data_IF_744680508110
#
_entry.id   IF_744680508110
#
_cell.length_a   1.000
_cell.length_b   1.000
_cell.length_c   1.000
_cell.angle_alpha   90.00
_cell.angle_beta   90.00
_cell.angle_gamma   90.00
#
_symmetry.space_group_name_H-M   'P 1'
#
loop_
_entity.id
_entity.type
_entity.pdbx_description
1 polymer ?
#
# COMPACT_ATOMS: atom_id res chain seq x y z
N UNK A 1 38.10 44.55 3.42
CA UNK A 1 37.49 46.01 3.48
C UNK A 1 36.56 45.93 2.39
N UNK A 2 35.35 45.07 2.17
CA UNK A 2 34.24 45.88 1.52
C UNK A 2 32.82 45.62 1.77
N UNK A 3 32.32 46.12 3.09
CA UNK A 3 31.13 47.06 2.94
C UNK A 3 30.16 47.05 2.28
N UNK A 4 29.13 46.84 2.89
CA UNK A 4 27.54 46.86 2.61
C UNK A 4 27.42 47.83 1.52
N UNK A 5 26.00 47.17 1.41
CA UNK A 5 25.18 48.19 0.45
C UNK A 5 23.77 47.57 1.55
N UNK A 6 23.36 48.26 2.10
CA UNK A 6 21.86 48.19 2.52
C UNK A 6 20.97 49.01 1.77
N UNK A 7 19.44 48.74 1.22
CA UNK A 7 18.40 48.98 0.69
C UNK A 7 17.12 49.07 1.72
N UNK A 8 17.40 50.32 2.14
CA UNK A 8 15.90 50.79 2.79
C UNK A 8 14.52 51.19 2.12
N UNK A 9 13.79 50.88 2.15
CA UNK A 9 12.45 51.63 1.75
C UNK A 9 10.99 51.33 2.45
N UNK A 10 11.03 52.01 3.27
CA UNK A 10 9.73 52.41 4.41
C UNK A 10 8.58 53.14 3.41
N UNK A 11 7.29 52.74 3.85
CA UNK A 11 6.55 53.08 3.43
C UNK A 11 5.50 52.55 4.55
N UNK A 12 4.92 53.97 4.83
CA UNK A 12 3.72 53.92 6.18
C UNK A 12 2.53 54.38 5.46
N UNK A 13 1.33 54.06 5.99
CA UNK A 13 -0.15 54.57 6.22
C UNK A 13 -0.63 53.27 6.87
N UNK A 14 -1.22 54.06 7.78
CA UNK A 14 -2.46 53.72 8.87
C UNK A 14 -3.85 53.63 8.31
N UNK A 15 -4.88 52.91 8.33
CA UNK A 15 -5.97 53.58 9.38
C UNK A 15 -7.03 52.61 8.75
N UNK A 16 -7.90 52.22 9.68
CA UNK A 16 -9.76 51.68 9.63
C UNK A 16 -9.72 50.34 9.17
N UNK A 17 -10.54 49.48 9.80
CA UNK A 17 -11.36 49.77 10.95
C UNK A 17 -12.49 49.29 10.15
N UNK A 18 -13.45 48.25 10.35
CA UNK A 18 -14.77 47.71 10.94
C UNK A 18 -15.03 46.69 10.45
N UNK A 19 -15.84 45.77 11.26
CA UNK A 19 -16.61 44.33 11.54
C UNK A 19 -17.41 43.89 10.65
N UNK A 20 -16.89 43.25 10.14
CA UNK A 20 -18.24 42.05 10.12
C UNK A 20 -18.15 40.39 9.51
N UNK A 21 -18.58 39.64 10.69
CA UNK A 21 -19.04 38.38 10.69
C UNK A 21 -18.68 37.76 9.50
N UNK A 22 -17.39 36.94 8.91
CA UNK A 22 -17.55 35.95 8.30
C UNK A 22 -17.55 34.75 8.70
N UNK A 23 -19.11 34.42 8.94
CA UNK A 23 -19.72 33.46 8.39
C UNK A 23 -18.73 32.10 8.04
N UNK A 24 -17.80 31.11 8.86
CA UNK A 24 -17.39 30.08 8.49
C UNK A 24 -18.58 28.86 7.67
N UNK A 25 -18.14 29.22 6.31
CA UNK A 25 -18.50 28.31 5.40
C UNK A 25 -18.18 26.91 5.56
N UNK A 26 -19.22 26.13 6.11
CA UNK A 26 -18.62 24.73 6.40
C UNK A 26 -17.97 23.93 5.21
N UNK A 27 -16.68 24.07 4.92
CA UNK A 27 -16.14 22.78 4.20
C UNK A 27 -16.69 21.55 4.16
N UNK A 28 -17.55 21.02 3.49
CA UNK A 28 -18.09 19.79 3.30
C UNK A 28 -16.69 18.62 3.11
N UNK A 29 -15.97 18.49 4.31
CA UNK A 29 -15.12 17.19 4.86
C UNK A 29 -15.98 16.14 3.62
N UNK A 30 -15.27 15.53 2.28
CA UNK A 30 -15.80 14.42 2.08
C UNK A 30 -15.55 13.40 2.54
N UNK A 31 -16.23 12.65 3.06
CA UNK A 31 -15.87 11.47 3.42
C UNK A 31 -15.72 10.37 3.07
N UNK A 32 -14.86 9.24 3.43
CA UNK A 32 -14.36 8.56 3.32
C UNK A 32 -14.24 7.95 1.72
N UNK A 33 -13.54 8.27 0.77
CA UNK A 33 -13.73 7.85 -0.16
C UNK A 33 -13.64 6.58 -0.48
N UNK A 34 -15.07 5.33 -1.26
CA UNK A 34 -14.42 3.83 -1.16
C UNK A 34 -13.12 3.34 -1.51
N UNK A 35 -12.63 2.53 -1.04
CA UNK A 35 -11.89 1.61 -1.75
C UNK A 35 -11.50 1.74 -3.13
N UNK A 36 -11.09 1.94 -3.95
CA UNK A 36 -11.22 1.93 -5.15
C UNK A 36 -11.55 0.38 -5.27
N UNK A 37 -12.07 -0.27 -6.14
CA UNK A 37 -12.77 -1.58 -6.23
C UNK A 37 -11.71 -2.03 -7.24
N UNK A 38 -11.07 -2.97 -7.36
CA UNK A 38 -10.19 -3.90 -8.65
C UNK A 38 -11.00 -3.81 -9.77
N UNK A 39 -10.11 -3.04 -10.47
CA UNK A 39 -10.80 -3.23 -12.15
C UNK A 39 -11.01 -4.51 -12.13
N UNK A 40 -12.18 -4.84 -13.28
CA UNK A 40 -12.53 -5.87 -13.66
C UNK A 40 -11.79 -6.35 -14.58
N UNK A 41 -10.86 -7.06 -14.30
CA UNK A 41 -10.10 -7.78 -15.50
C UNK A 41 -10.53 -8.56 -16.47
N UNK A 42 -11.19 -7.79 -18.05
CA UNK A 42 -11.64 -8.62 -19.14
C UNK A 42 -10.05 -8.63 -20.19
N UNK A 43 -10.05 -10.08 -20.50
CA UNK A 43 -8.71 -9.84 -21.42
C UNK A 43 -7.85 -11.14 -20.50
N UNK A 44 -6.98 -11.50 -21.48
CA UNK A 44 -6.04 -12.95 -21.63
C UNK A 44 -4.49 -12.44 -21.03
N UNK A 45 -4.74 -10.97 -21.37
CA UNK A 45 -3.33 -10.48 -20.68
C UNK A 45 -3.49 -8.92 -19.72
N UNK A 46 -3.56 -9.54 -18.59
CA UNK A 46 -4.00 -8.84 -17.72
C UNK A 46 -2.31 -8.56 -16.32
N UNK A 47 -2.19 -8.20 -15.80
CA UNK A 47 -1.57 -7.82 -14.68
C UNK A 47 -1.68 -8.30 -13.29
N UNK A 48 -0.72 -9.06 -12.78
CA UNK A 48 -0.60 -10.64 -11.69
C UNK A 48 -1.32 -9.12 -10.44
N UNK A 49 -2.32 -9.45 -9.99
CA UNK A 49 -2.84 -9.15 -8.17
C UNK A 49 -2.08 -9.46 -7.58
N UNK A 50 -2.27 -9.04 -6.22
CA UNK A 50 -1.60 -9.34 -5.01
C UNK A 50 -2.51 -10.89 -4.85
N UNK A 51 -1.36 -11.66 -4.08
CA UNK A 51 -2.26 -12.80 -3.66
C UNK A 51 -3.15 -12.53 -2.48
N UNK A 52 -3.82 -13.73 -2.28
CA UNK A 52 -5.27 -13.20 -2.09
C UNK A 52 -6.04 -14.52 -0.70
N UNK A 53 -4.77 -15.45 -0.69
CA UNK A 53 -4.46 -16.77 0.24
C UNK A 53 -4.69 -16.52 1.48
N UNK A 54 -5.78 -16.07 2.06
CA UNK A 54 -5.69 -15.83 3.71
C UNK A 54 -5.01 -16.76 4.87
N UNK A 55 -5.01 -17.98 4.66
CA UNK A 55 -3.80 -19.17 4.80
C UNK A 55 -2.31 -18.39 4.51
N UNK A 56 -2.27 -18.63 3.87
CA UNK A 56 -0.47 -17.58 3.99
C UNK A 56 -0.24 -16.09 3.96
N UNK A 57 -1.34 -15.82 4.72
CA UNK A 57 -0.83 -14.23 4.93
C UNK A 57 -0.07 -14.37 6.37
N UNK A 58 1.03 -13.17 6.28
CA UNK A 58 2.30 -13.44 7.07
C UNK A 58 2.78 -11.78 7.59
N UNK A 59 2.01 -11.58 8.48
CA UNK A 59 1.91 -9.80 9.02
C UNK A 59 2.37 -10.18 10.70
N UNK A 60 2.68 -9.03 10.91
CA UNK A 60 2.44 -8.62 12.80
C UNK A 60 1.37 -7.90 12.56
N UNK A 61 0.71 -7.96 13.12
CA UNK A 61 -0.66 -7.79 13.56
C UNK A 61 -0.97 -7.26 15.32
N UNK A 62 -1.26 -6.22 15.49
CA UNK A 62 -2.13 -5.52 17.07
C UNK A 62 -3.38 -5.35 16.88
N UNK A 63 -4.50 -6.02 17.14
CA UNK A 63 -5.39 -5.52 17.55
C UNK A 63 -5.54 -4.63 18.47
N UNK A 64 -6.58 -3.16 18.77
CA UNK A 64 -6.85 -2.77 19.73
C UNK A 64 -8.29 -1.86 20.09
N UNK A 65 -8.43 -2.59 21.01
CA UNK A 65 -10.32 -2.59 21.28
C UNK A 65 -10.57 -1.78 22.41
N UNK A 66 -11.45 -0.87 22.14
CA UNK A 66 -11.61 0.12 23.35
C UNK A 66 -12.76 -0.58 23.95
N UNK A 67 -12.29 -0.82 25.40
CA UNK A 67 -13.47 -1.59 26.43
C UNK A 67 -14.18 -0.72 27.45
N UNK A 68 -13.84 0.73 27.25
CA UNK A 68 -14.65 1.57 27.98
C UNK A 68 -16.52 0.99 27.99
N UNK A 69 -17.25 2.09 28.93
CA UNK A 69 -18.87 1.47 28.83
C UNK A 69 -19.23 2.31 27.29
N UNK A 70 -18.64 2.95 26.97
CA UNK A 70 -18.77 3.20 25.44
C UNK A 70 -18.93 2.22 24.43
N UNK A 71 -18.50 1.18 24.61
CA UNK A 71 -18.40 0.13 23.69
C UNK A 71 -19.78 -0.83 23.79
N UNK A 72 -20.23 -1.13 24.99
CA UNK A 72 -21.54 -1.43 25.38
C UNK A 72 -21.16 -3.15 25.18
N UNK A 73 -21.90 -3.97 25.85
CA UNK A 73 -21.11 -5.61 25.75
C UNK A 73 -21.45 -6.14 24.49
N UNK A 74 -22.92 -5.18 23.60
CA UNK A 74 -23.38 -5.95 22.85
C UNK A 74 -22.03 -5.34 21.51
N UNK A 75 -21.94 -4.33 21.52
CA UNK A 75 -20.60 -3.75 20.50
C UNK A 75 -19.17 -4.32 20.70
N UNK A 76 -19.28 -4.90 22.07
CA UNK A 76 -17.81 -5.72 22.81
C UNK A 76 -17.54 -6.81 22.05
N UNK A 77 -19.01 -7.70 21.99
CA UNK A 77 -19.29 -8.94 21.63
C UNK A 77 -19.02 -9.58 19.94
N UNK A 78 -19.66 -7.96 19.30
CA UNK A 78 -18.93 -7.59 17.75
C UNK A 78 -17.77 -7.74 17.21
N UNK A 79 -17.22 -7.06 18.21
CA UNK A 79 -15.78 -7.01 18.01
C UNK A 79 -15.11 -8.16 17.57
N UNK A 80 -15.74 -8.64 19.08
CA UNK A 80 -14.77 -10.16 19.42
C UNK A 80 -14.70 -11.29 18.09
N UNK A 81 -16.44 -11.54 17.39
CA UNK A 81 -16.52 -12.09 16.73
C UNK A 81 -15.85 -11.37 15.11
N UNK A 82 -16.03 -9.99 15.01
CA UNK A 82 -15.22 -10.15 13.18
C UNK A 82 -14.01 -10.12 13.83
N UNK A 83 -13.28 -9.64 14.81
CA UNK A 83 -11.77 -10.09 15.15
C UNK A 83 -11.25 -11.20 14.78
N UNK A 84 -12.29 -12.30 14.85
CA UNK A 84 -11.92 -13.91 15.05
C UNK A 84 -12.08 -14.07 13.27
N UNK A 85 -13.53 -14.03 12.60
CA UNK A 85 -14.02 -13.88 11.33
C UNK A 85 -12.83 -12.98 10.57
N UNK A 86 -12.27 -12.02 10.83
CA UNK A 86 -11.10 -11.15 10.23
C UNK A 86 -9.83 -12.47 9.60
N UNK A 87 -9.75 -12.89 10.86
CA UNK A 87 -7.92 -13.98 11.08
C UNK A 87 -8.05 -15.25 11.22
N UNK A 88 -9.48 -15.44 11.20
CA UNK A 88 -9.83 -17.20 11.65
C UNK A 88 -9.77 -18.11 10.47
N UNK A 89 -9.84 -16.78 9.37
CA UNK A 89 -10.49 -17.88 7.46
C UNK A 89 -9.07 -18.25 7.09
N UNK A 90 -8.12 -19.68 7.99
CA UNK A 90 -7.25 -20.50 7.51
C UNK A 90 -6.28 -20.05 7.83
N UNK A 91 -5.93 -18.51 8.24
CA UNK A 91 -4.80 -18.17 8.86
C UNK A 91 -4.09 -18.72 9.69
N UNK A 92 -3.16 -19.30 9.61
CA UNK A 92 -1.87 -19.81 10.13
C UNK A 92 -1.50 -18.57 11.38
N UNK A 93 -2.09 -18.76 12.34
CA UNK A 93 -1.51 -17.56 13.94
C UNK A 93 -0.78 -18.35 14.13
N UNK A 94 0.28 -17.68 14.95
CA UNK A 94 1.72 -17.82 15.33
C UNK A 94 2.82 -18.20 14.69
N UNK A 95 4.15 -18.42 15.05
CA UNK A 95 5.50 -18.70 14.79
C UNK A 95 6.22 -20.23 14.64
N UNK A 96 5.05 -21.18 14.84
CA UNK A 96 5.28 -22.97 15.18
C UNK A 96 5.34 -23.61 13.98
N UNK A 97 4.79 -22.35 12.39
CA UNK A 97 4.67 -23.06 11.23
C UNK A 97 6.16 -23.68 10.42
N UNK A 98 6.37 -24.57 9.98
CA UNK A 98 7.37 -24.98 8.55
C UNK A 98 7.42 -23.95 7.44
N UNK A 99 6.34 -23.60 7.22
CA UNK A 99 6.10 -22.31 6.21
C UNK A 99 6.63 -21.23 6.74
N UNK A 100 7.25 -20.26 6.53
CA UNK A 100 7.47 -19.15 7.24
C UNK A 100 6.03 -18.19 7.30
N UNK A 101 5.12 -18.36 5.86
CA UNK A 101 3.99 -17.83 5.77
C UNK A 101 3.15 -18.06 7.02
N UNK A 102 3.20 -16.72 8.09
CA UNK A 102 2.31 -17.00 9.03
C UNK A 102 2.44 -15.70 10.07
N UNK A 103 1.32 -15.51 10.48
CA UNK A 103 0.87 -13.95 10.93
C UNK A 103 0.84 -14.25 12.75
N UNK A 104 1.16 -13.14 13.58
CA UNK A 104 1.29 -13.15 14.74
C UNK A 104 0.10 -12.05 15.15
N UNK A 105 -0.54 -11.69 16.25
CA UNK A 105 -1.71 -11.13 16.63
C UNK A 105 -1.58 -10.77 17.81
N UNK A 106 -0.92 -9.49 17.96
CA UNK A 106 -1.20 -8.91 19.37
C UNK A 106 -2.46 -8.59 19.72
N UNK A 107 -2.91 -8.39 21.00
CA UNK A 107 -4.45 -7.65 21.24
C UNK A 107 -3.97 -6.83 22.66
N UNK A 108 -4.51 -5.43 22.63
CA UNK A 108 -4.81 -4.81 23.76
C UNK A 108 -6.01 -4.42 23.80
N UNK A 109 -6.11 -4.25 25.25
CA UNK A 109 -7.67 -3.30 25.41
C UNK A 109 -7.31 -2.00 25.83
N UNK A 110 -8.16 -0.95 25.82
CA UNK A 110 -8.01 0.41 26.43
C UNK A 110 -9.39 1.06 26.35
N UNK A 111 -9.20 1.94 28.10
CA UNK A 111 -10.24 3.31 28.43
C UNK A 111 -9.46 4.07 28.87
N UNK A 112 -9.38 4.47 30.38
CA UNK A 112 -8.52 5.45 30.79
C UNK A 112 -7.47 4.87 30.82
N UNK A 113 -6.80 3.45 30.51
CA UNK A 113 -5.80 2.79 30.61
C UNK A 113 -5.40 1.94 29.93
N UNK A 114 -4.14 1.56 29.42
CA UNK A 114 -4.30 0.28 28.28
C UNK A 114 -3.72 -0.86 29.05
N UNK A 115 -4.32 -2.07 28.45
CA UNK A 115 -3.65 -3.38 28.38
C UNK A 115 -3.16 -3.73 27.34
N UNK A 116 -2.26 -4.59 27.57
CA UNK A 116 -1.60 -5.65 26.84
C UNK A 116 -2.08 -6.98 26.89
N UNK A 117 -2.97 -7.29 26.47
CA UNK A 117 -3.85 -9.03 26.57
C UNK A 117 -2.45 -9.93 26.24
N UNK A 118 -2.69 -9.61 24.71
CA UNK A 118 -1.65 -10.61 24.23
C UNK A 118 -0.25 -9.56 23.24
N UNK A 119 0.39 -10.51 23.82
CA UNK A 119 1.93 -9.96 22.85
C UNK A 119 1.74 -10.51 21.69
N UNK A 120 2.79 -10.55 20.94
CA UNK A 120 3.68 -10.78 19.15
C UNK A 120 3.54 -13.11 19.66
N UNK A 121 3.63 -13.08 20.83
CA UNK A 121 4.29 -14.23 20.77
C UNK A 121 3.23 -15.70 21.77
N UNK A 122 2.35 -14.66 22.29
CA UNK A 122 1.03 -15.42 23.21
C UNK A 122 0.21 -16.47 22.62
N UNK A 123 -0.20 -15.65 21.12
CA UNK A 123 -1.34 -16.76 20.73
C UNK A 123 -0.61 -17.14 19.59
N UNK A 124 -0.43 -18.62 19.50
CA UNK A 124 0.19 -19.64 18.73
C UNK A 124 -0.62 -20.59 17.71
N UNK A 125 -1.60 -20.39 17.61
CA UNK A 125 -2.74 -21.13 16.80
C UNK A 125 -4.26 -20.80 16.93
N UNK A 126 -5.26 -20.82 15.88
CA UNK A 126 -7.04 -20.34 15.79
C UNK A 126 -7.43 -20.43 17.19
N UNK A 127 -7.24 -21.54 17.90
CA UNK A 127 -7.72 -22.13 19.09
C UNK A 127 -7.89 -20.95 20.35
N UNK A 128 -6.16 -20.65 20.54
CA UNK A 128 -5.56 -19.81 21.31
C UNK A 128 -6.09 -18.35 20.97
N UNK A 129 -6.47 -17.81 19.59
CA UNK A 129 -7.21 -16.65 19.18
C UNK A 129 -8.96 -16.12 19.77
N UNK A 130 -9.09 -17.36 18.94
CA UNK A 130 -10.71 -17.48 19.94
C UNK A 130 -10.79 -17.20 21.16
N UNK A 131 -10.05 -18.10 21.94
CA UNK A 131 -10.26 -18.25 23.66
C UNK A 131 -9.80 -17.02 24.05
N UNK A 132 -8.68 -16.65 23.37
CA UNK A 132 -8.08 -14.93 24.11
C UNK A 132 -9.23 -13.95 23.69
N UNK A 133 -9.35 -13.72 22.86
CA UNK A 133 -10.53 -13.02 22.07
C UNK A 133 -11.53 -12.73 23.31
N UNK A 134 -12.59 -14.30 22.93
CA UNK A 134 -13.85 -14.03 23.86
C UNK A 134 -13.74 -13.80 25.09
N UNK A 135 -12.58 -15.04 25.73
CA UNK A 135 -12.76 -14.50 27.11
C UNK A 135 -11.78 -12.82 27.52
N UNK A 136 -11.42 -12.25 26.74
CA UNK A 136 -11.17 -11.01 27.15
C UNK A 136 -12.27 -10.16 27.12
N UNK A 137 -13.04 -9.96 25.44
CA UNK A 137 -13.78 -9.44 25.29
C UNK A 137 -15.43 -9.88 25.49
N UNK A 138 -15.21 -10.06 26.73
CA UNK A 138 -16.91 -10.57 27.18
C UNK A 138 -17.81 -9.67 27.78
N UNK A 139 -16.88 -8.45 28.00
CA UNK A 139 -17.66 -7.22 28.79
C UNK A 139 -16.89 -6.10 28.63
N UNK A 140 -17.63 -5.07 28.97
CA UNK A 140 -17.12 -3.23 29.02
C UNK A 140 -16.26 -3.44 30.34
N UNK A 141 -15.78 -2.28 30.46
CA UNK A 141 -15.12 -1.80 31.99
C UNK A 141 -16.10 -1.06 32.61
N UNK A 142 -16.02 -0.81 33.91
CA UNK A 142 -16.66 0.66 34.14
C UNK A 142 -16.12 1.71 34.04
N UNK A 143 -15.62 2.16 33.05
CA UNK A 143 -14.64 3.36 32.84
C UNK A 143 -15.33 4.09 31.39
N UNK A 144 -15.90 5.45 32.20
CA UNK A 144 -16.30 6.37 31.34
C UNK A 144 -14.77 6.91 29.84
N UNK A 145 -14.17 6.85 30.35
CA UNK A 145 -12.60 7.27 29.71
C UNK A 145 -12.40 6.48 28.49
N UNK A 146 -11.94 7.11 27.39
CA UNK A 146 -11.64 6.21 25.93
C UNK A 146 -10.30 7.12 25.62
N UNK A 147 -8.83 6.88 26.24
CA UNK A 147 -8.21 7.51 25.70
C UNK A 147 -6.81 6.91 24.60
N UNK A 148 -7.54 6.60 23.33
CA UNK A 148 -7.08 6.08 22.32
C UNK A 148 -5.47 5.87 22.09
N UNK A 149 -4.99 7.28 22.87
CA UNK A 149 -3.69 7.08 22.43
C UNK A 149 -2.51 5.93 23.64
N UNK A 150 -3.11 5.76 24.29
CA UNK A 150 -2.92 4.58 25.26
C UNK A 150 -3.26 3.01 24.65
N UNK A 151 -4.21 3.12 23.89
CA UNK A 151 -4.23 2.05 23.46
C UNK A 151 -2.79 1.70 22.05
N UNK A 152 -3.12 3.19 21.21
CA UNK A 152 -2.07 3.35 20.24
C UNK A 152 -0.74 3.23 21.06
N UNK A 153 -0.42 3.52 21.57
CA UNK A 153 1.06 3.84 22.45
C UNK A 153 1.06 2.24 23.08
N UNK A 154 0.38 1.47 23.71
CA UNK A 154 0.43 0.23 23.92
C UNK A 154 0.97 -0.80 22.39
N UNK A 155 -0.34 -0.69 21.73
CA UNK A 155 0.23 -1.62 20.47
C UNK A 155 1.68 -1.18 19.71
N UNK A 156 1.91 0.15 19.76
CA UNK A 156 3.72 0.80 19.53
C UNK A 156 4.34 -0.48 20.62
N UNK A 157 4.17 -0.50 21.70
CA UNK A 157 5.22 -1.12 22.54
C UNK A 157 5.23 -2.53 22.00
N UNK A 158 4.13 -2.95 21.81
CA UNK A 158 3.56 -4.85 21.24
C UNK A 158 4.94 -5.06 19.96
N UNK A 159 4.67 -3.96 19.03
CA UNK A 159 5.24 -4.47 18.00
C UNK A 159 7.38 -4.50 18.19
N UNK A 160 7.05 -3.27 18.98
CA UNK A 160 8.81 -2.74 19.19
C UNK A 160 8.99 -4.00 20.14
N UNK A 161 8.77 -4.16 20.99
CA UNK A 161 9.24 -5.75 22.03
C UNK A 161 8.68 -6.92 21.09
N UNK A 162 8.24 -7.07 20.24
CA UNK A 162 7.92 -8.22 19.62
C UNK A 162 8.89 -8.80 18.19
N UNK A 163 9.79 -7.12 18.02
CA UNK A 163 10.37 -7.27 16.57
C UNK A 163 12.16 -6.59 17.17
N UNK A 164 12.24 -7.02 18.35
CA UNK A 164 13.56 -7.07 19.40
C UNK A 164 14.58 -7.91 17.92
N UNK A 165 15.90 -7.36 18.12
CA UNK A 165 17.13 -8.18 17.31
C UNK A 165 16.67 -9.05 15.81
N UNK A 166 16.00 -7.92 15.41
CA UNK A 166 15.56 -8.12 13.88
C UNK A 166 14.64 -9.04 13.43
N UNK A 167 14.35 -9.91 14.39
CA UNK A 167 12.82 -10.84 14.72
C UNK A 167 11.80 -10.36 13.33
N UNK A 168 11.45 -11.29 12.23
CA UNK A 168 10.39 -10.58 11.32
C UNK A 168 10.86 -9.71 10.83
N UNK A 169 12.30 -9.00 10.42
CA UNK A 169 12.10 -7.98 9.60
C UNK A 169 11.39 -7.89 8.42
N UNK A 170 11.86 -8.59 7.69
CA UNK A 170 10.95 -8.78 6.17
C UNK A 170 9.36 -8.62 6.24
N UNK A 171 8.68 -8.80 7.41
CA UNK A 171 6.70 -8.94 7.70
C UNK A 171 6.46 -7.88 7.66
N UNK A 172 5.53 -7.18 7.19
CA UNK A 172 4.72 -5.98 7.37
C UNK A 172 4.14 -5.94 8.37
N UNK A 173 3.80 -4.74 8.76
CA UNK A 173 3.09 -4.46 10.29
C UNK A 173 1.48 -3.72 10.29
N UNK A 174 0.58 -4.43 10.63
CA UNK A 174 -0.63 -4.04 10.91
C UNK A 174 -1.25 -3.26 12.09
N UNK A 175 -1.64 -2.20 12.38
CA UNK A 175 -2.94 -2.07 13.60
C UNK A 175 -3.95 -1.74 13.29
N UNK A 176 -5.08 -2.54 13.81
CA UNK A 176 -5.77 -2.30 13.46
C UNK A 176 -6.79 -1.93 14.88
N UNK A 177 -7.69 -0.62 14.95
CA UNK A 177 -8.36 0.15 16.36
C UNK A 177 -9.49 -0.31 15.78
N UNK A 178 -10.08 -0.59 17.05
CA UNK A 178 -11.73 -0.92 17.30
C UNK A 178 -12.43 0.50 18.20
N UNK A 179 -12.50 1.62 18.11
CA UNK A 179 -13.42 2.96 18.73
C UNK A 179 -14.77 3.15 19.33
N UNK A 180 -15.18 3.41 20.07
CA UNK A 180 -16.35 3.58 20.24
C UNK A 180 -16.22 5.04 20.99
N UNK A 181 -15.41 5.99 20.74
CA UNK A 181 -15.00 7.36 21.29
C UNK A 181 -13.33 7.70 20.97
N UNK A 182 -13.49 8.85 20.08
CA UNK A 182 -12.30 9.92 19.78
C UNK A 182 -11.84 11.20 20.42
N UNK A 183 -11.48 10.61 21.91
CA UNK A 183 -11.45 11.07 22.95
C UNK A 183 -9.64 11.60 23.12
N UNK A 184 -9.32 13.20 23.88
CA UNK A 184 -7.95 13.24 23.95
C UNK A 184 -7.02 14.75 23.43
N UNK A 185 -6.87 15.31 24.29
CA UNK A 185 -6.22 16.55 23.78
C UNK A 185 -4.71 16.38 24.50
N UNK A 186 -3.84 17.13 24.32
CA UNK A 186 -2.31 17.64 24.56
C UNK A 186 -1.93 15.94 24.54
N UNK A 187 -1.03 16.31 25.81
CA UNK A 187 -0.70 14.36 26.03
C UNK A 187 -1.28 12.95 25.69
N UNK A 188 -2.45 12.66 25.34
CA UNK A 188 -3.75 12.43 25.26
C UNK A 188 -3.69 12.15 23.59
N UNK A 189 -3.53 13.02 23.30
CA UNK A 189 -4.27 13.47 21.58
C UNK A 189 -3.41 12.27 20.90
N UNK A 190 -4.08 11.44 20.35
CA UNK A 190 -3.92 10.25 19.53
C UNK A 190 -3.13 10.42 18.23
N UNK A 191 -2.86 11.81 17.53
CA UNK A 191 -2.27 11.76 16.51
C UNK A 191 -0.87 11.99 16.32
N UNK A 192 -0.17 12.25 17.40
CA UNK A 192 1.33 12.26 17.40
C UNK A 192 1.83 11.06 17.67
N UNK A 193 1.06 10.02 18.06
CA UNK A 193 1.63 8.43 18.54
C UNK A 193 0.83 7.84 16.53
N UNK A 194 0.36 7.68 16.45
CA UNK A 194 -0.72 7.46 15.41
C UNK A 194 0.62 7.63 13.98
N UNK A 195 0.84 9.06 13.53
CA UNK A 195 1.71 9.40 13.01
C UNK A 195 3.32 8.50 13.30
N UNK A 196 3.69 8.55 14.13
CA UNK A 196 5.13 7.75 14.39
C UNK A 196 5.12 6.76 14.47
N UNK A 197 3.76 5.55 14.44
CA UNK A 197 3.09 4.18 14.19
C UNK A 197 3.72 4.07 12.36
N UNK A 198 2.66 5.31 11.86
CA UNK A 198 2.85 5.16 10.15
C UNK A 198 4.08 5.59 9.82
N UNK A 199 4.54 6.62 10.31
CA UNK A 199 6.32 6.92 9.99
C UNK A 199 6.98 5.91 9.56
N UNK A 200 6.95 4.60 11.02
CA UNK A 200 7.75 3.49 11.03
C UNK A 200 7.17 2.50 10.33
N UNK A 201 6.19 2.75 9.41
CA UNK A 201 5.94 1.92 8.36
C UNK A 201 4.65 0.93 8.87
N UNK A 202 4.27 1.17 10.06
CA UNK A 202 3.09 0.59 10.10
C UNK A 202 1.61 0.91 9.14
N UNK A 203 0.76 -0.17 9.28
CA UNK A 203 -0.36 0.14 8.76
C UNK A 203 -1.60 0.60 9.69
N UNK A 204 -2.22 1.30 9.63
CA UNK A 204 -2.83 1.71 10.61
C UNK A 204 -4.13 1.24 10.11
N UNK A 205 -5.15 0.73 10.35
CA UNK A 205 -6.57 0.94 10.21
C UNK A 205 -7.93 0.77 11.19
N UNK A 206 -8.43 1.53 11.27
CA UNK A 206 -9.66 1.99 12.00
C UNK A 206 -10.75 1.65 11.88
N UNK A 207 -11.83 1.29 12.78
CA UNK A 207 -13.47 0.56 12.61
C UNK A 207 -14.34 2.04 14.14
N UNK A 208 -14.93 2.96 13.37
CA UNK A 208 -15.64 3.54 14.12
C UNK A 208 -16.73 2.53 14.60
N UNK A 209 -17.11 2.51 16.02
CA UNK A 209 -18.13 1.68 16.32
C UNK A 209 -19.07 2.85 17.03
N UNK A 210 -19.54 3.45 16.01
CA UNK A 210 -20.41 4.82 16.30
C UNK A 210 -21.60 4.26 16.45
N UNK A 211 -22.32 4.17 17.96
CA UNK A 211 -23.66 3.94 18.14
C UNK A 211 -24.82 4.53 17.97
N UNK A 212 -24.17 6.19 18.14
CA UNK A 212 -24.72 7.21 18.22
C UNK A 212 -25.06 7.93 16.96
N UNK A 213 -24.71 7.26 15.93
CA UNK A 213 -24.49 8.85 14.58
C UNK A 213 -23.85 9.53 14.89
N UNK A 214 -22.74 9.57 15.33
CA UNK A 214 -21.48 10.42 15.36
C UNK A 214 -20.77 10.24 14.41
N UNK A 215 -20.99 11.42 13.63
CA UNK A 215 -19.88 11.02 12.41
C UNK A 215 -18.71 11.84 12.32
N UNK A 216 -18.55 12.99 13.70
CA UNK A 216 -17.29 12.75 14.60
C UNK A 216 -16.11 12.35 14.92
N UNK A 217 -16.84 11.02 15.44
CA UNK A 217 -15.93 9.62 15.73
C UNK A 217 -15.06 9.56 13.98
N UNK A 218 -16.06 8.86 13.03
CA UNK A 218 -15.00 8.30 11.45
C UNK A 218 -14.28 9.77 11.31
N UNK A 219 -14.77 11.16 11.61
CA UNK A 219 -13.79 12.04 10.63
C UNK A 219 -12.72 12.11 11.88
N UNK A 220 -12.41 11.91 13.21
CA UNK A 220 -11.75 11.73 14.12
C UNK A 220 -10.24 10.53 13.50
N UNK A 221 -11.24 9.37 13.61
CA UNK A 221 -10.36 7.76 13.43
C UNK A 221 -9.73 7.90 11.91
N UNK A 222 -10.27 8.95 10.73
CA UNK A 222 -9.34 9.14 9.62
C UNK A 222 -8.12 9.92 9.55
N UNK A 223 -8.05 10.70 10.58
CA UNK A 223 -7.05 11.52 10.81
C UNK A 223 -5.61 10.30 11.51
N UNK A 224 -5.98 9.09 12.31
CA UNK A 224 -4.98 8.13 12.74
C UNK A 224 -4.92 7.04 12.14
N UNK A 225 -5.94 6.79 11.26
CA UNK A 225 -5.99 5.66 10.23
C UNK A 225 -4.24 5.72 8.91
N UNK A 226 -4.32 4.87 7.98
CA UNK A 226 -3.71 4.96 7.20
C UNK A 226 -4.75 5.60 5.98
N UNK A 227 -4.35 5.96 4.82
CA UNK A 227 -5.50 6.47 4.07
C UNK A 227 -6.14 5.59 3.27
N UNK A 228 -7.34 5.34 3.27
CA UNK A 228 -7.99 4.75 2.76
C UNK A 228 -8.24 3.12 3.55
N UNK A 229 -7.78 3.30 4.86
CA UNK A 229 -8.37 2.24 5.73
C UNK A 229 -9.13 2.69 7.40
N UNK A 230 -9.76 3.68 6.78
CA UNK A 230 -10.72 4.26 8.43
C UNK A 230 -12.22 3.66 7.77
N UNK A 231 -12.74 2.93 8.46
CA UNK A 231 -14.11 2.04 8.15
C UNK A 231 -14.67 2.19 9.45
N UNK A 232 -16.03 2.00 9.22
CA UNK A 232 -17.50 1.63 10.60
C UNK A 232 -17.76 0.52 10.51
N UNK A 233 -18.55 0.20 12.01
CA UNK A 233 -19.13 -1.16 12.59
C UNK A 233 -20.36 -0.94 11.36
N UNK A 234 -20.59 0.38 11.09
CA UNK A 234 -22.12 -0.10 9.65
C UNK A 234 -21.74 -0.70 8.71
N UNK A 235 -20.54 -1.03 7.94
CA UNK A 235 -20.11 -1.33 6.70
C UNK A 235 -20.47 -2.87 6.66
N UNK A 236 -21.45 -3.39 5.96
CA UNK A 236 -21.73 -4.56 5.59
C UNK A 236 -20.62 -5.63 5.17
N UNK A 237 -19.47 -5.08 4.62
CA UNK A 237 -18.04 -5.69 4.35
C UNK A 237 -17.09 -5.76 5.03
N UNK A 238 -17.16 -5.05 6.39
CA UNK A 238 -16.20 -4.76 7.31
C UNK A 238 -15.16 -6.28 7.17
N UNK A 239 -15.70 -7.28 7.21
CA UNK A 239 -14.97 -8.41 7.20
C UNK A 239 -14.08 -8.42 6.14
N UNK A 240 -14.85 -7.82 4.90
CA UNK A 240 -13.81 -8.25 3.80
C UNK A 240 -12.99 -7.23 3.60
N UNK A 241 -13.49 -5.96 4.00
CA UNK A 241 -11.69 -4.48 4.25
C UNK A 241 -11.12 -4.61 5.06
N UNK A 242 -11.43 -5.02 6.11
CA UNK A 242 -10.36 -5.74 6.69
C UNK A 242 -9.38 -6.85 6.73
N UNK A 243 -9.61 -7.82 6.12
CA UNK A 243 -9.32 -8.85 5.39
C UNK A 243 -8.29 -7.91 3.87
N UNK A 244 -8.98 -7.23 3.31
CA UNK A 244 -8.03 -6.10 2.27
C UNK A 244 -7.09 -5.62 2.67
N UNK A 245 -7.13 -4.69 3.53
CA UNK A 245 -6.14 -3.81 4.35
C UNK A 245 -5.27 -4.91 4.76
N UNK A 246 -5.30 -5.91 5.12
CA UNK A 246 -4.54 -6.65 5.90
C UNK A 246 -3.63 -7.42 4.11
N UNK A 247 -4.23 -7.92 2.97
CA UNK A 247 -3.43 -8.63 2.34
C UNK A 247 -2.95 -7.61 1.26
N UNK A 248 -3.50 -6.14 1.35
CA UNK A 248 -2.86 -5.19 0.52
C UNK A 248 -1.81 -4.75 1.59
N UNK A 249 -1.35 -4.72 3.07
CA UNK A 249 0.48 -4.40 4.02
C UNK A 249 0.78 -5.53 3.62
N UNK A 250 0.48 -6.70 3.27
CA UNK A 250 1.25 -7.89 3.10
C UNK A 250 1.66 -7.86 1.67
N UNK A 251 1.42 -6.89 0.51
CA UNK A 251 1.92 -6.77 -0.86
C UNK A 251 2.56 -5.28 -0.57
N UNK A 252 3.44 -6.29 -1.06
CA UNK A 252 5.00 -4.69 -1.25
C UNK A 252 5.95 -4.82 -2.30
N UNK A 253 6.97 -4.54 -2.62
CA UNK A 253 7.93 -5.15 -3.85
C UNK A 253 9.46 -4.39 -2.48
N UNK A 254 10.57 -5.57 -3.09
CA UNK A 254 11.82 -5.74 -2.20
C UNK A 254 12.15 -3.56 -2.76
N UNK A 255 13.22 -3.18 -1.30
CA UNK A 255 14.14 -2.50 -2.17
C UNK A 255 14.55 -1.89 -3.14
N UNK A 256 15.04 -0.44 -3.91
CA UNK A 256 14.89 -0.43 -4.94
C UNK A 256 13.76 -0.65 -6.19
N UNK A 257 13.03 -1.01 -5.71
CA UNK A 257 11.64 -1.77 -6.48
C UNK A 257 10.40 -0.72 -6.54
N UNK A 258 9.84 -0.16 -7.73
CA UNK A 258 8.79 0.65 -7.57
C UNK A 258 7.86 -0.03 -7.11
N UNK A 259 6.31 -0.19 -6.90
CA UNK A 259 4.83 -0.80 -6.54
C UNK A 259 4.48 -0.61 -7.98
N UNK A 260 4.01 -1.11 -8.63
CA UNK A 260 2.63 -1.18 -9.28
C UNK A 260 1.27 -0.73 -8.89
N UNK A 261 0.97 0.37 -9.33
CA UNK A 261 -0.78 0.99 -8.82
C UNK A 261 -1.25 1.42 -9.38
N UNK A 262 -2.60 1.54 -9.31
CA UNK A 262 -3.67 2.12 -9.42
C UNK A 262 -3.33 3.25 -10.20
N UNK A 263 -2.55 4.27 -9.03
CA UNK A 263 -2.18 5.56 -9.33
C UNK A 263 -0.64 5.60 -8.62
N UNK A 264 -0.09 6.19 -9.86
CA UNK A 264 1.37 6.29 -9.26
C UNK A 264 1.86 7.38 -8.08
N UNK A 265 1.32 8.54 -8.17
CA UNK A 265 1.56 9.61 -7.34
C UNK A 265 1.03 9.27 -5.91
N UNK A 266 -0.07 8.37 -5.94
CA UNK A 266 -0.93 8.51 -4.61
C UNK A 266 -0.29 6.94 -3.99
N UNK A 267 0.00 6.91 -3.39
CA UNK A 267 1.09 5.97 -2.46
C UNK A 267 0.17 4.70 -1.83
N UNK A 268 -1.09 5.12 -1.73
CA UNK A 268 -2.26 4.48 -1.04
C UNK A 268 -3.07 3.85 -2.00
N UNK A 269 -2.94 3.97 -3.04
CA UNK A 269 -3.80 3.62 -3.74
C UNK A 269 -3.44 2.05 -4.32
N UNK A 270 -4.72 1.47 -5.10
CA UNK A 270 -4.65 -0.04 -4.93
C UNK A 270 -3.10 0.08 -5.62
N UNK A 271 -2.42 -2.03 -4.85
CA UNK A 271 -1.42 -1.83 -5.22
C UNK A 271 -1.64 -3.83 -6.46
N UNK A 272 -0.78 -3.60 -7.48
CA UNK A 272 -0.78 -4.69 -7.71
C UNK A 272 -0.01 -5.71 -7.51
N UNK A 273 0.02 -6.94 -8.02
CA UNK A 273 1.37 -8.04 -7.48
C UNK A 273 2.35 -7.91 -8.27
N UNK A 274 3.06 -6.53 -8.53
CA UNK A 274 4.05 -6.20 -9.41
C UNK A 274 4.95 -4.88 -8.81
N UNK A 275 6.22 -5.51 -9.54
CA UNK A 275 7.04 -4.48 -9.27
C UNK A 275 8.04 -4.24 -10.01
N UNK A 276 8.45 -2.97 -10.44
CA UNK A 276 9.28 -2.35 -11.95
C UNK A 276 10.22 -1.75 -11.12
N UNK A 277 11.63 -2.33 -11.98
CA UNK A 277 12.58 -1.40 -11.72
C UNK A 277 13.37 -0.87 -13.36
N UNK A 278 13.74 0.62 -13.10
CA UNK A 278 14.30 1.30 -13.86
C UNK A 278 15.93 0.92 -13.47
N UNK A 279 16.12 0.07 -14.80
CA UNK A 279 17.51 -0.24 -15.21
C UNK A 279 18.31 0.52 -16.08
N UNK A 280 19.49 1.65 -15.14
CA UNK A 280 19.86 3.42 -16.29
C UNK A 280 21.58 2.48 -16.37
N UNK A 281 21.14 1.66 -17.31
CA UNK A 281 22.61 0.98 -17.72
C UNK A 281 22.15 1.11 -19.24
N UNK A 282 22.38 1.60 -20.56
CA UNK A 282 22.63 1.21 -21.61
C UNK A 282 22.99 0.01 -22.32
N UNK A 283 22.41 -1.11 -23.00
CA UNK A 283 22.01 -2.39 -23.44
C UNK A 283 21.68 -2.53 -24.17
N UNK A 284 21.66 -3.30 -25.76
CA UNK A 284 20.70 -4.11 -26.41
C UNK A 284 19.19 -4.33 -26.19
N UNK A 285 18.13 -4.51 -26.50
CA UNK A 285 17.35 -5.22 -25.93
C UNK A 285 17.53 -6.79 -25.44
N UNK A 286 18.19 -7.17 -26.53
CA UNK A 286 18.61 -8.53 -26.10
C UNK A 286 19.75 -8.52 -24.98
N UNK A 287 20.41 -8.02 -24.60
CA UNK A 287 21.10 -7.93 -23.32
C UNK A 287 20.28 -7.41 -22.17
N UNK A 288 19.58 -6.20 -22.58
CA UNK A 288 18.49 -5.93 -21.17
C UNK A 288 17.35 -7.42 -20.70
N UNK A 289 17.34 -7.97 -21.61
CA UNK A 289 16.09 -9.32 -20.99
C UNK A 289 16.84 -9.88 -20.64
N UNK A 290 18.36 -10.33 -20.70
CA UNK A 290 19.14 -11.46 -19.77
C UNK A 290 19.63 -10.84 -18.54
N UNK A 291 20.20 -9.16 -18.81
CA UNK A 291 20.49 -8.54 -17.75
C UNK A 291 18.72 -8.44 -16.39
N UNK A 292 17.59 -8.15 -16.77
CA UNK A 292 16.79 -8.80 -16.08
C UNK A 292 16.32 -10.04 -15.30
N UNK A 293 16.68 -11.17 -16.17
CA UNK A 293 16.51 -12.57 -15.62
C UNK A 293 17.35 -12.37 -14.25
N UNK A 294 18.91 -11.92 -14.81
CA UNK A 294 19.84 -12.02 -13.97
C UNK A 294 19.43 -10.85 -12.37
N UNK A 295 19.01 -10.13 -12.94
CA UNK A 295 18.82 -8.79 -11.91
C UNK A 295 18.11 -9.24 -10.85
N UNK A 296 17.28 -10.33 -10.99
CA UNK A 296 16.21 -11.43 -9.75
C UNK A 296 15.95 -12.31 -10.50
N UNK A 297 15.35 -13.45 -9.14
CA UNK A 297 14.69 -14.47 -9.50
C UNK A 297 13.28 -14.18 -10.01
N UNK A 298 13.28 -14.91 -11.66
CA UNK A 298 12.10 -14.65 -12.26
C UNK A 298 11.68 -12.74 -12.55
N UNK A 299 13.06 -12.34 -12.95
CA UNK A 299 12.90 -10.93 -13.37
C UNK A 299 12.65 -11.14 -15.24
N UNK A 300 11.96 -10.07 -15.37
CA UNK A 300 11.97 -10.06 -17.39
C UNK A 300 11.95 -8.62 -17.28
N UNK A 301 12.11 -8.24 -18.39
CA UNK A 301 11.92 -6.65 -19.25
C UNK A 301 9.75 -6.55 -19.06
N UNK A 302 9.57 -5.70 -18.39
CA UNK A 302 8.39 -5.15 -18.14
C UNK A 302 7.36 -5.30 -19.29
N UNK A 303 5.92 -5.33 -18.94
CA UNK A 303 4.95 -5.55 -19.96
C UNK A 303 4.01 -4.73 -19.98
N UNK A 304 3.39 -4.19 -21.19
CA UNK A 304 2.60 -3.41 -21.20
C UNK A 304 1.01 -3.94 -21.44
N UNK A 305 0.22 -4.39 -20.90
CA UNK A 305 -0.91 -5.23 -20.85
C UNK A 305 -2.37 -4.12 -21.72
N UNK A 306 -2.05 -2.70 -20.69
CA UNK A 306 -3.19 -1.59 -20.84
C UNK A 306 -2.23 -0.54 -20.93
N UNK A 307 -3.42 0.74 -21.13
CA UNK A 307 -2.77 2.17 -21.10
C UNK A 307 -2.31 2.73 -19.44
N UNK A 308 -2.92 1.94 -18.41
CA UNK A 308 -2.37 2.22 -17.38
C UNK A 308 -0.89 1.68 -16.87
N UNK A 309 -0.65 0.43 -17.48
CA UNK A 309 0.77 0.40 -17.05
C UNK A 309 1.86 1.03 -17.70
N UNK A 310 1.20 1.02 -19.11
CA UNK A 310 1.67 1.85 -20.03
C UNK A 310 2.30 3.50 -19.99
N UNK A 311 1.29 4.08 -18.95
CA UNK A 311 1.58 5.53 -18.46
C UNK A 311 2.12 5.46 -17.29
N UNK A 312 1.95 4.35 -16.50
CA UNK A 312 2.74 3.64 -15.07
C UNK A 312 4.45 3.81 -15.27
N UNK A 313 4.46 2.90 -15.95
CA UNK A 313 6.31 2.65 -16.31
C UNK A 313 6.73 3.88 -17.20
N UNK A 314 5.97 5.12 -17.91
CA UNK A 314 6.74 6.33 -18.33
C UNK A 314 6.68 7.48 -17.20
N UNK A 315 5.99 7.13 -16.10
CA UNK A 315 5.91 7.82 -14.67
C UNK A 315 7.01 7.33 -14.17
N UNK A 316 7.80 6.02 -14.10
CA UNK A 316 8.66 5.80 -13.14
C UNK A 316 9.54 6.62 -14.03
N UNK A 317 10.11 5.89 -15.67
CA UNK A 317 11.11 6.56 -16.51
C UNK A 317 11.04 8.48 -15.91
N UNK A 318 10.05 9.46 -16.01
CA UNK A 318 9.83 10.75 -15.57
C UNK A 318 10.46 10.84 -13.85
N UNK A 319 10.34 10.26 -13.23
CA UNK A 319 10.64 10.02 -11.37
C UNK A 319 11.82 9.69 -11.42
N UNK A 320 12.79 9.35 -12.47
CA UNK A 320 14.00 8.57 -12.30
C UNK A 320 14.92 9.85 -13.38
N UNK A 321 15.99 10.67 -12.65
CA UNK A 321 16.66 11.19 -13.23
C UNK A 321 18.09 11.29 -14.12
N UNK A 322 18.05 9.69 -14.62
CA UNK A 322 18.72 9.78 -15.57
C UNK A 322 18.33 9.19 -17.11
N UNK A 323 16.82 9.36 -17.19
CA UNK A 323 16.05 9.33 -18.15
C UNK A 323 15.83 10.71 -18.56
N UNK A 324 16.03 10.80 -19.46
CA UNK A 324 15.70 12.47 -20.21
C UNK A 324 14.88 12.44 -21.07
N UNK A 325 14.44 13.43 -21.80
CA UNK A 325 13.74 13.95 -22.78
C UNK A 325 14.85 13.82 -23.91
N UNK A 326 14.33 13.74 -25.43
CA UNK A 326 13.33 12.28 -25.71
C UNK A 326 13.59 11.40 -24.88
N UNK A 327 12.21 10.86 -24.24
CA UNK A 327 12.46 9.35 -23.41
C UNK A 327 12.90 8.55 -24.22
N UNK A 328 13.65 7.72 -24.01
CA UNK A 328 13.61 6.33 -24.76
C UNK A 328 14.34 4.64 -23.63
N UNK A 329 13.63 3.87 -23.79
CA UNK A 329 13.77 2.60 -23.22
C UNK A 329 13.47 1.48 -23.49
N UNK A 330 13.76 0.43 -23.51
CA UNK A 330 13.83 -0.82 -23.62
C UNK A 330 12.14 -1.72 -23.09
N UNK A 331 11.10 -2.30 -23.39
CA UNK A 331 10.43 -3.41 -22.89
C UNK A 331 10.39 -4.27 -22.95
N UNK A 332 9.28 -4.97 -22.76
CA UNK A 332 9.37 -6.55 -22.67
C UNK A 332 8.75 -7.04 -24.56
N UNK A 333 8.25 -6.32 -25.17
CA UNK A 333 7.29 -7.00 -26.47
C UNK A 333 8.46 -7.35 -27.32
N UNK A 334 8.29 -8.08 -27.85
CA UNK A 334 9.26 -9.10 -29.37
C UNK A 334 8.84 -9.50 -30.48
N UNK A 335 9.12 -9.92 -31.30
CA UNK A 335 8.54 -10.02 -32.42
C UNK A 335 9.19 -11.22 -32.83
N UNK A 336 8.20 -12.64 -32.37
CA UNK A 336 9.00 -13.86 -32.20
C UNK A 336 8.16 -14.79 -32.97
N UNK A 337 8.30 -15.55 -33.96
CA UNK A 337 7.68 -16.74 -34.66
C UNK A 337 6.34 -16.06 -35.53
N UNK A 338 6.87 -15.53 -35.95
CA UNK A 338 5.42 -14.28 -36.64
C UNK A 338 4.61 -13.40 -35.84
N UNK A 339 4.69 -13.16 -34.33
CA UNK A 339 4.01 -12.52 -33.94
C UNK A 339 4.73 -11.62 -32.84
N UNK A 340 3.95 -10.63 -32.48
CA UNK A 340 4.69 -9.92 -31.09
C UNK A 340 4.19 -10.42 -29.53
N UNK A 341 4.73 -10.74 -28.91
CA UNK A 341 4.91 -10.86 -27.67
C UNK A 341 5.62 -10.63 -26.41
N UNK A 342 4.95 -10.53 -25.98
CA UNK A 342 5.35 -10.39 -24.09
C UNK A 342 6.20 -11.07 -23.88
N UNK A 343 7.74 -10.90 -23.14
CA UNK A 343 8.41 -11.47 -22.95
C UNK A 343 8.34 -11.65 -20.76
N UNK A 344 8.18 -13.34 -20.71
CA UNK A 344 8.01 -13.20 -19.09
C UNK A 344 9.36 -14.19 -18.55
N UNK A 345 9.02 -14.05 -17.15
CA UNK A 345 9.98 -15.31 -16.73
C UNK A 345 10.58 -16.23 -17.13
N UNK A 346 12.20 -16.74 -17.69
CA UNK A 346 13.01 -17.44 -18.10
C UNK A 346 12.18 -18.84 -18.00
N UNK A 347 12.05 -20.04 -19.01
CA UNK A 347 11.01 -21.02 -18.77
C UNK A 347 9.48 -20.78 -19.12
N UNK A 348 9.11 -19.78 -18.79
CA UNK A 348 7.81 -19.51 -18.76
C UNK A 348 7.06 -19.37 -20.65
N UNK A 349 5.82 -19.57 -20.98
CA UNK A 349 5.60 -19.31 -22.24
C UNK A 349 5.60 -18.07 -22.87
N UNK A 350 6.02 -17.38 -23.75
CA UNK A 350 5.74 -15.63 -24.12
C UNK A 350 4.37 -15.71 -24.17
N UNK A 351 3.75 -14.10 -23.86
CA UNK A 351 2.68 -14.10 -23.71
C UNK A 351 1.91 -13.25 -25.19
N UNK A 352 0.90 -13.54 -26.00
CA UNK A 352 0.77 -13.17 -27.26
C UNK A 352 0.39 -11.67 -27.49
N UNK A 353 0.60 -10.04 -27.97
CA UNK A 353 -0.16 -9.05 -27.79
C UNK A 353 -1.41 -9.79 -28.26
N UNK A 354 -2.40 -8.90 -27.49
CA UNK A 354 -3.57 -8.76 -27.17
C UNK A 354 -4.38 -7.77 -26.51
N UNK A 355 -5.39 -7.11 -27.55
CA UNK A 355 -5.85 -6.23 -27.00
C UNK A 355 -5.87 -4.65 -26.74
N UNK A 356 -4.37 -4.61 -26.66
CA UNK A 356 -3.95 -3.30 -26.16
C UNK A 356 -2.53 -3.44 -27.76
N UNK A 357 -2.57 -1.51 -28.00
CA UNK A 357 -1.22 -1.34 -28.69
C UNK A 357 -1.34 0.27 -28.50
N UNK A 358 0.19 0.53 -28.67
CA UNK A 358 0.51 1.91 -28.24
C UNK A 358 1.97 2.49 -29.62
N UNK A 359 1.85 1.46 -30.47
CA UNK A 359 2.80 1.84 -31.30
C UNK A 359 2.52 3.24 -32.15
N UNK A 360 3.78 4.04 -32.02
CA UNK A 360 4.16 5.33 -32.44
C UNK A 360 3.64 5.32 -33.97
N UNK A 361 3.50 6.65 -34.83
CA UNK A 361 2.92 6.61 -36.19
C UNK A 361 4.29 5.44 -37.11
N UNK A 362 4.00 4.92 -38.35
CA UNK A 362 4.65 4.31 -39.48
C UNK A 362 5.53 3.48 -38.20
N UNK A 363 4.76 2.84 -37.18
CA UNK A 363 5.77 1.82 -36.46
C UNK A 363 4.31 0.08 -36.25
N UNK A 364 4.92 -0.92 -36.66
CA UNK A 364 6.06 -1.20 -36.80
C UNK A 364 6.58 -1.38 -38.26
N UNK A 365 7.57 -1.12 -38.42
CA UNK A 365 8.53 -1.30 -39.20
C UNK A 365 8.95 -2.56 -39.57
N UNK A 366 9.57 -3.15 -40.88
CA UNK A 366 10.42 -4.32 -41.30
C UNK A 366 11.10 -4.68 -40.20
N UNK A 367 10.79 -6.52 -40.03
CA UNK A 367 11.09 -7.26 -39.13
C UNK A 367 12.57 -8.14 -39.38
N UNK A 368 12.91 -7.82 -40.07
CA UNK A 368 14.52 -8.62 -40.25
C UNK A 368 15.54 -9.00 -39.20
N UNK A 369 15.73 -7.69 -38.30
CA UNK A 369 16.07 -7.43 -37.16
C UNK A 369 15.64 -6.60 -36.02
N UNK A 370 14.35 -5.61 -36.76
CA UNK A 370 13.93 -5.41 -36.01
C UNK A 370 12.68 -5.53 -35.09
N UNK A 371 13.34 -6.74 -33.79
CA UNK A 371 12.36 -7.75 -33.07
C UNK A 371 12.16 -7.19 -31.71
N UNK A 372 13.04 -6.18 -30.82
CA UNK A 372 13.05 -5.85 -30.12
C UNK A 372 12.38 -4.21 -30.03
N UNK A 373 11.87 -4.32 -28.89
CA UNK A 373 10.90 -2.83 -28.38
C UNK A 373 11.52 -1.82 -28.05
N UNK A 374 10.95 -0.47 -27.94
CA UNK A 374 11.47 0.61 -26.83
C UNK A 374 10.17 1.29 -26.56
N UNK A 375 10.02 2.03 -25.71
CA UNK A 375 9.36 3.10 -25.61
C UNK A 375 10.05 4.24 -26.29
N UNK A 376 9.63 5.38 -27.11
CA UNK A 376 10.15 6.56 -27.57
C UNK A 376 8.92 7.69 -27.40
N UNK A 377 9.80 8.92 -26.79
CA UNK A 377 8.95 9.79 -27.20
C UNK A 377 9.13 10.65 -29.08
N UNK A 378 8.28 10.68 -29.28
CA UNK A 378 8.05 10.97 -31.14
C UNK A 378 7.92 12.52 -31.59
N UNK A 379 7.51 13.27 -30.33
CA UNK A 379 7.09 14.61 -30.31
C UNK A 379 7.68 14.98 -29.70
N UNK A 380 7.25 17.11 -29.79
CA UNK A 380 7.49 17.50 -28.33
C UNK A 380 6.58 17.56 -26.94
N UNK A 381 5.44 16.59 -27.45
CA UNK A 381 4.37 16.08 -26.51
C UNK A 381 5.01 15.26 -25.34
N UNK A 382 4.78 15.38 -24.07
CA UNK A 382 5.22 14.34 -22.95
C UNK A 382 4.30 13.04 -22.96
N UNK A 383 4.57 12.30 -24.01
CA UNK A 383 3.95 11.25 -24.34
C UNK A 383 4.63 10.31 -25.02
N UNK A 384 4.77 8.95 -24.58
CA UNK A 384 5.79 7.58 -25.79
C UNK A 384 5.09 7.02 -26.19
N UNK A 385 5.49 6.33 -27.11
CA UNK A 385 5.05 4.81 -27.90
C UNK A 385 6.28 4.04 -28.41
N UNK A 386 5.58 2.99 -28.99
CA UNK A 386 6.42 2.04 -29.11
C UNK A 386 7.12 2.00 -30.64
N UNK A 387 8.39 1.56 -30.57
CA UNK A 387 9.03 1.14 -31.87
C UNK A 387 9.95 0.38 -31.86
N UNK A 388 9.65 -0.56 -33.25
CA UNK A 388 10.26 -1.56 -33.28
C UNK A 388 11.80 -1.64 -33.69
N UNK A 389 12.86 -1.87 -32.69
CA UNK A 389 14.22 -1.35 -33.36
C UNK A 389 14.73 -2.95 -33.61
N UNK A 390 16.66 -2.61 -33.77
CA UNK A 390 16.91 -3.52 -33.80
C UNK A 390 17.97 -4.24 -32.71
N UNK A 391 17.70 -5.35 -32.33
CA UNK A 391 17.43 -6.20 -30.66
C UNK A 391 18.92 -6.66 -29.96
N UNK A 392 19.87 -6.33 -30.89
CA UNK A 392 20.83 -6.24 -30.87
C UNK A 392 22.09 -5.07 -30.80
N UNK A 393 21.30 -4.43 -31.46
CA UNK A 393 22.28 -3.14 -31.77
C UNK A 393 22.14 -1.79 -31.36
N UNK A 394 20.75 -1.27 -30.71
CA UNK A 394 20.14 -0.28 -30.74
C UNK A 394 20.32 -0.77 -28.93
N UNK A 395 20.88 0.06 -28.55
CA UNK A 395 21.51 0.53 -27.03
C UNK A 395 20.59 1.44 -26.12
N UNK A 396 19.88 0.76 -24.89
CA UNK A 396 19.26 1.70 -24.58
C UNK A 396 18.81 1.42 -22.82
N UNK A 397 18.59 2.25 -22.04
CA UNK A 397 17.94 2.09 -20.74
C UNK A 397 16.60 0.94 -20.91
N UNK A 398 16.12 0.20 -19.44
CA UNK A 398 15.78 -0.78 -20.15
C UNK A 398 14.13 -0.74 -18.20
N UNK A 399 12.96 -1.14 -18.68
CA UNK A 399 12.37 -1.78 -17.24
C UNK A 399 12.31 -2.75 -16.81
N UNK A 400 12.57 -3.41 -16.31
CA UNK A 400 12.62 -4.99 -15.19
C UNK A 400 11.32 -4.91 -14.47
N UNK A 401 10.56 -5.85 -14.52
CA UNK A 401 9.14 -6.78 -14.06
C UNK A 401 9.46 -7.83 -13.13
N UNK A 402 9.55 -7.94 -11.92
CA UNK A 402 9.23 -9.25 -10.79
C UNK A 402 7.96 -9.26 -10.33
N UNK A 403 7.28 -10.27 -9.81
CA UNK A 403 5.80 -9.81 -8.86
C UNK A 403 6.79 -9.34 -7.68
N UNK A 404 5.49 -8.97 -7.03
CA UNK A 404 5.79 -8.45 -5.78
C UNK A 404 5.21 -9.50 -4.36
N UNK A 405 6.21 -9.21 -3.29
CA UNK A 405 5.84 -10.13 -2.17
C UNK A 405 4.26 -10.07 -1.35
N UNK A 406 3.83 -11.18 -1.43
CA UNK A 406 2.50 -11.40 -0.62
C UNK A 406 2.08 -12.58 -0.24
N UNK A 407 0.91 -13.02 0.08
CA UNK A 407 0.47 -14.76 0.18
C UNK A 407 0.89 -15.44 -0.67
N UNK A 408 1.34 -15.35 -2.12
CA UNK A 408 1.71 -16.34 -3.13
C UNK A 408 3.32 -16.51 -2.97
N UNK A 409 3.57 -15.52 -2.85
CA UNK A 409 5.58 -14.93 -2.83
C UNK A 409 5.77 -14.39 -1.91
N UNK A 410 6.57 -15.75 -0.66
CA UNK A 410 7.47 -15.33 0.26
C UNK A 410 8.77 -14.25 -0.11
N UNK A 411 8.84 -13.61 0.37
CA UNK A 411 10.22 -12.92 0.96
C UNK A 411 10.45 -12.18 2.06
#
# INVERSE_FOLDING_TARGET
MFKLVSLALTLVALASAQDSTTSWQTGATQGPTPSTPPPTPGGSNVDRECGGDLTNLWLDVVVVVDNSKGMTNEGITEIAANIVTVFGNGTRIGNQYSDPRSTRLGLVTYNGRSTIVADLNLLQSIDDLYQSVFSTLNQVSNSDDSFLAKGIGAAENVLQSGRTNGVRSNYKRLVVVYASAYKGEGELDPIPVADRLKSSGVVVSTVAFDQDGDEALLAGLTNIASPNYAFTSKDLNLVGELQGAALQTNCFCPNLWTQYKSNFDDENSYKYGVCIRPATISSSWTAAKFACQNLAKNGFLAAEYDGQKHNFLFRVAQNNTAFQAPYIYHIGLSYVNGGWNWQQPAGYPLKPMSGYSKWNPSYPKSFTSNIGVVEQQFSSDLTVGWQNINAYSVAEYYMCEVASCDTDKYC
#
